data_IF_288805390655
#
_entry.id   IF_288805390655
#
_cell.length_a   1.000
_cell.length_b   1.000
_cell.length_c   1.000
_cell.angle_alpha   90.00
_cell.angle_beta   90.00
_cell.angle_gamma   90.00
#
_symmetry.space_group_name_H-M   'P 1'
#
loop_
_entity.id
_entity.type
_entity.pdbx_description
1 polymer ?
#
# COMPACT_ATOMS: atom_id res chain seq x y z
N UNK A 1 53.22 -18.31 39.82
CA UNK A 1 51.88 -17.89 40.66
C UNK A 1 50.80 -17.65 40.28
N UNK A 2 50.47 -18.80 39.88
CA UNK A 2 49.05 -19.43 40.83
C UNK A 2 48.53 -17.83 41.87
N UNK A 3 47.01 -18.05 41.34
CA UNK A 3 45.70 -18.91 41.55
C UNK A 3 44.49 -17.99 41.22
N UNK A 4 43.77 -19.39 40.49
CA UNK A 4 42.52 -19.72 40.68
C UNK A 4 41.95 -18.95 41.66
N UNK A 5 40.42 -18.27 41.48
CA UNK A 5 38.84 -18.58 42.37
C UNK A 5 37.96 -17.45 41.69
N UNK A 6 37.37 -18.16 41.23
CA UNK A 6 35.40 -18.55 41.20
C UNK A 6 34.74 -17.61 42.01
N UNK A 7 33.08 -17.81 41.64
CA UNK A 7 32.40 -17.80 42.08
C UNK A 7 31.48 -16.55 42.39
N UNK A 8 30.97 -15.94 41.56
CA UNK A 8 29.86 -14.73 42.35
C UNK A 8 28.61 -14.97 41.65
N UNK A 9 27.57 -15.93 41.74
CA UNK A 9 26.38 -16.49 40.72
C UNK A 9 25.40 -15.38 41.38
N UNK A 10 24.83 -14.55 40.93
CA UNK A 10 23.34 -13.76 41.31
C UNK A 10 22.43 -13.86 39.82
N UNK A 11 21.79 -14.44 39.86
CA UNK A 11 20.69 -14.76 39.32
C UNK A 11 19.69 -13.49 40.06
N UNK A 12 19.41 -12.88 39.25
CA UNK A 12 17.92 -12.18 39.66
C UNK A 12 17.37 -11.84 38.06
N UNK A 13 16.31 -12.96 38.34
CA UNK A 13 15.33 -12.54 37.05
C UNK A 13 14.40 -11.43 37.75
N UNK A 14 14.08 -10.55 37.20
CA UNK A 14 13.00 -10.13 37.42
C UNK A 14 12.35 -9.82 35.66
N UNK A 15 11.47 -10.21 35.80
CA UNK A 15 10.49 -10.33 34.85
C UNK A 15 10.16 -8.55 35.00
N UNK A 16 10.25 -8.36 33.29
CA UNK A 16 9.95 -6.93 32.85
C UNK A 16 9.13 -7.60 31.54
N UNK A 17 7.92 -6.67 31.14
CA UNK A 17 7.34 -7.58 30.38
C UNK A 17 7.86 -6.89 28.98
N UNK A 18 7.83 -7.38 27.71
CA UNK A 18 9.06 -7.49 26.23
C UNK A 18 8.52 -5.99 25.96
N UNK A 19 9.59 -5.00 25.56
CA UNK A 19 10.11 -4.60 24.62
C UNK A 19 10.76 -5.51 23.55
N UNK A 20 9.81 -6.72 22.84
CA UNK A 20 10.61 -6.98 21.22
C UNK A 20 10.49 -5.58 20.19
N UNK A 21 11.46 -4.75 21.08
CA UNK A 21 11.81 -3.99 19.66
C UNK A 21 11.96 -4.60 18.31
N UNK A 22 10.51 -4.38 17.39
CA UNK A 22 10.35 -4.53 16.26
C UNK A 22 12.14 -4.29 15.97
N UNK A 23 12.50 -5.13 15.23
CA UNK A 23 13.79 -4.95 14.26
C UNK A 23 12.84 -3.26 13.24
N UNK A 24 14.00 -2.07 13.82
CA UNK A 24 13.86 -0.81 13.00
C UNK A 24 13.54 -1.86 11.90
N UNK A 25 12.29 -1.22 10.94
CA UNK A 25 12.28 -1.36 9.65
C UNK A 25 13.22 -0.20 9.27
N UNK A 26 14.83 -0.18 8.68
CA UNK A 26 15.38 0.47 8.02
C UNK A 26 13.74 0.97 6.95
N UNK A 27 13.19 1.72 6.54
CA UNK A 27 12.48 1.20 5.09
C UNK A 27 13.91 2.11 4.60
N UNK A 28 14.36 2.01 4.07
CA UNK A 28 15.19 2.06 2.84
C UNK A 28 14.38 3.08 1.64
N UNK A 29 15.05 4.40 1.89
CA UNK A 29 14.10 4.82 1.61
C UNK A 29 14.49 4.48 -0.25
N UNK A 30 13.28 4.25 -0.57
CA UNK A 30 13.62 3.52 -2.41
C UNK A 30 13.72 5.07 -2.81
N UNK A 31 14.72 4.65 -4.07
CA UNK A 31 15.07 5.76 -5.11
C UNK A 31 13.73 6.50 -5.97
N UNK A 32 13.45 7.19 -6.02
CA UNK A 32 12.18 8.11 -6.56
C UNK A 32 12.07 7.15 -7.69
N UNK A 33 12.91 7.04 -8.48
CA UNK A 33 12.89 6.28 -10.08
C UNK A 33 12.27 4.79 -10.01
N UNK A 34 12.12 3.61 -8.73
CA UNK A 34 12.00 2.76 -8.71
C UNK A 34 10.51 2.72 -8.29
N UNK A 35 10.17 3.95 -7.00
CA UNK A 35 8.46 3.79 -6.79
C UNK A 35 8.31 4.45 -7.79
N UNK A 36 8.69 5.17 -9.04
CA UNK A 36 8.11 5.74 -10.22
C UNK A 36 7.80 4.62 -10.95
N UNK A 37 8.40 3.77 -11.27
CA UNK A 37 8.38 2.70 -12.60
C UNK A 37 7.41 1.80 -11.89
N UNK A 38 7.29 1.46 -10.47
CA UNK A 38 5.86 0.94 -9.97
C UNK A 38 4.89 1.32 -10.24
N UNK A 39 4.61 2.69 -9.83
CA UNK A 39 3.67 2.86 -10.36
C UNK A 39 3.39 3.16 -11.12
N UNK A 40 3.59 3.10 -12.31
CA UNK A 40 3.55 3.22 -13.88
C UNK A 40 2.89 1.99 -14.15
N UNK A 41 3.75 0.86 -13.18
CA UNK A 41 2.89 -0.35 -13.80
C UNK A 41 1.63 -0.45 -13.06
N UNK A 42 1.41 -0.09 -11.98
CA UNK A 42 0.22 -0.09 -11.27
C UNK A 42 -1.07 0.35 -12.52
N UNK A 43 -0.44 1.68 -12.35
CA UNK A 43 -1.79 2.66 -13.10
C UNK A 43 -1.79 1.98 -14.78
N UNK A 44 -1.05 1.71 -15.57
CA UNK A 44 -1.13 0.52 -16.67
C UNK A 44 -2.09 -0.99 -16.19
N UNK A 45 -1.81 -1.77 -15.22
CA UNK A 45 -2.80 -2.56 -14.89
C UNK A 45 -4.29 -2.45 -14.49
N UNK A 46 -4.47 -1.17 -13.88
CA UNK A 46 -5.60 -0.57 -13.28
C UNK A 46 -6.02 -0.01 -14.69
N UNK A 47 -5.27 0.14 -15.81
CA UNK A 47 -6.21 0.99 -16.54
C UNK A 47 -6.53 0.21 -17.59
N UNK A 48 -5.98 -1.12 -17.55
CA UNK A 48 -5.84 -2.45 -18.68
C UNK A 48 -7.21 -3.08 -18.24
N UNK A 49 -8.23 -2.73 -16.78
CA UNK A 49 -9.29 -3.02 -16.63
C UNK A 49 -10.43 -3.04 -16.95
N UNK A 50 -11.44 -3.84 -17.41
CA UNK A 50 -12.86 -3.68 -18.10
C UNK A 50 -13.47 -2.43 -17.22
N UNK A 51 -13.41 -2.87 -16.17
CA UNK A 51 -13.90 -1.86 -15.28
C UNK A 51 -13.39 -0.52 -14.95
N UNK A 52 -12.14 -0.08 -15.74
CA UNK A 52 -11.73 1.02 -15.44
C UNK A 52 -12.13 2.73 -15.90
N UNK A 53 -13.24 2.48 -16.73
CA UNK A 53 -14.11 3.29 -17.06
C UNK A 53 -13.95 4.56 -15.72
N UNK A 54 -14.80 4.23 -14.20
CA UNK A 54 -14.96 5.00 -13.60
C UNK A 54 -13.98 5.93 -12.98
N UNK A 55 -12.75 5.39 -13.06
CA UNK A 55 -11.44 5.99 -12.41
C UNK A 55 -10.19 6.09 -13.96
N UNK A 56 -10.88 6.19 -14.79
CA UNK A 56 -9.49 6.64 -16.05
C UNK A 56 -8.95 7.90 -16.30
N UNK A 57 -10.59 9.20 -15.69
CA UNK A 57 -9.96 10.14 -15.44
C UNK A 57 -8.51 10.48 -14.14
N UNK A 58 -8.60 9.31 -13.35
CA UNK A 58 -7.40 9.52 -12.13
C UNK A 58 -6.47 9.17 -12.60
N UNK A 59 -6.63 8.13 -13.32
CA UNK A 59 -5.60 7.22 -13.91
C UNK A 59 -4.24 8.23 -14.55
N UNK A 60 -5.68 9.00 -15.56
CA UNK A 60 -4.51 10.23 -16.61
C UNK A 60 -3.87 10.98 -15.46
N UNK A 61 -4.28 11.18 -14.66
CA UNK A 61 -3.43 12.30 -14.02
C UNK A 61 -2.80 11.95 -13.15
N UNK A 62 -2.54 10.59 -12.68
CA UNK A 62 -1.07 9.60 -12.12
C UNK A 62 -0.12 9.98 -13.19
N UNK A 63 -0.51 9.22 -14.10
CA UNK A 63 0.73 9.65 -15.40
C UNK A 63 1.33 10.46 -15.80
N UNK A 64 0.12 11.95 -15.61
CA UNK A 64 0.62 13.48 -15.84
C UNK A 64 2.05 13.42 -14.48
N UNK A 65 1.01 13.15 -12.84
CA UNK A 65 1.81 13.51 -12.15
C UNK A 65 3.25 12.63 -12.00
N UNK A 66 3.35 10.84 -12.78
CA UNK A 66 4.13 10.53 -12.32
C UNK A 66 5.67 11.09 -13.63
N UNK A 67 4.89 12.00 -14.93
CA UNK A 67 5.84 12.38 -15.78
C UNK A 67 6.44 13.41 -15.20
N UNK A 68 5.89 14.11 -14.45
CA UNK A 68 5.90 15.61 -13.65
C UNK A 68 7.15 14.85 -12.49
N UNK A 69 6.78 14.16 -11.62
CA UNK A 69 7.98 13.36 -10.73
C UNK A 69 9.22 12.88 -11.50
N UNK A 70 9.17 12.62 -12.33
CA UNK A 70 10.36 12.04 -13.63
C UNK A 70 11.52 12.23 -14.01
N UNK A 71 10.85 14.57 -14.34
CA UNK A 71 11.44 14.80 -14.77
C UNK A 71 12.37 16.00 -14.14
N UNK A 72 11.40 16.05 -12.80
CA UNK A 72 12.25 16.68 -11.62
C UNK A 72 13.37 15.82 -11.01
N UNK A 73 12.90 14.64 -10.53
CA UNK A 73 14.07 13.73 -10.05
C UNK A 73 15.51 13.60 -10.66
N UNK A 74 15.10 13.42 -11.93
CA UNK A 74 16.32 13.69 -12.46
C UNK A 74 17.32 15.30 -12.63
N UNK A 75 16.65 15.73 -12.04
CA UNK A 75 17.35 17.51 -11.64
C UNK A 75 17.79 17.16 -9.83
N UNK A 76 16.73 17.16 -9.50
CA UNK A 76 16.67 17.03 -7.84
C UNK A 76 16.41 15.99 -7.14
N UNK A 77 16.39 14.51 -6.96
CA UNK A 77 16.32 13.25 -7.15
C UNK A 77 15.06 13.71 -4.86
N UNK A 78 16.34 14.38 -4.26
CA UNK A 78 15.36 14.38 -3.15
C UNK A 78 14.71 15.93 -2.76
N UNK A 79 14.01 16.36 -4.26
CA UNK A 79 13.21 17.28 -3.91
C UNK A 79 11.88 17.07 -3.04
N UNK A 80 11.35 17.80 -2.25
CA UNK A 80 9.99 17.57 -1.31
C UNK A 80 8.74 17.45 -2.80
N UNK A 81 8.70 18.18 -3.62
CA UNK A 81 8.34 18.64 -5.21
C UNK A 81 7.92 17.08 -5.79
N UNK A 82 9.08 16.18 -5.65
CA UNK A 82 8.90 14.57 -6.32
C UNK A 82 8.15 14.09 -5.15
N UNK A 83 8.36 14.14 -3.93
CA UNK A 83 7.79 13.23 -2.68
C UNK A 83 6.01 13.75 -2.59
N UNK A 84 5.89 14.91 -3.21
CA UNK A 84 4.47 15.25 -2.91
C UNK A 84 3.82 14.31 -4.48
N UNK A 85 4.21 14.46 -5.67
CA UNK A 85 3.62 13.91 -6.81
C UNK A 85 3.10 12.33 -6.76
N UNK A 86 4.59 11.65 -6.34
CA UNK A 86 4.72 10.22 -5.89
C UNK A 86 3.39 9.71 -4.63
N UNK A 87 3.47 10.52 -3.51
CA UNK A 87 2.43 10.92 -2.30
C UNK A 87 0.68 11.35 -3.13
N UNK A 88 1.07 11.92 -3.56
CA UNK A 88 -0.30 11.95 -4.68
C UNK A 88 -0.78 10.75 -5.67
N UNK A 89 -0.06 10.14 -6.16
CA UNK A 89 0.12 8.92 -6.95
C UNK A 89 -0.85 8.11 -5.98
N UNK A 90 0.25 7.83 -5.17
CA UNK A 90 0.21 6.69 -4.23
C UNK A 90 -1.70 6.76 -3.41
N UNK A 91 -2.11 8.00 -3.25
CA UNK A 91 -3.44 8.16 -2.83
C UNK A 91 -4.24 7.51 -3.60
N UNK A 92 -4.34 8.42 -4.73
CA UNK A 92 -5.27 7.99 -5.98
C UNK A 92 -4.97 6.85 -6.32
N UNK A 93 -4.31 5.59 -6.40
CA UNK A 93 -3.80 4.69 -6.94
C UNK A 93 -4.45 3.68 -5.48
N UNK A 94 -4.70 3.73 -4.71
CA UNK A 94 -5.15 3.18 -3.22
C UNK A 94 -6.36 3.52 -3.41
N UNK A 95 -7.56 4.77 -3.86
CA UNK A 95 -8.45 4.78 -4.00
C UNK A 95 -9.21 4.33 -5.33
N UNK A 96 -9.01 4.17 -5.97
CA UNK A 96 -8.85 3.49 -7.30
C UNK A 96 -8.94 1.77 -7.00
N UNK A 97 -8.05 0.91 -6.18
CA UNK A 97 -8.34 0.06 -5.50
C UNK A 97 -9.16 -0.57 -4.66
N UNK A 98 -9.32 0.26 -4.31
CA UNK A 98 -10.61 0.13 -2.91
C UNK A 98 -11.97 0.44 -3.75
N UNK A 99 -11.98 0.98 -4.83
CA UNK A 99 -13.49 1.88 -5.97
C UNK A 99 -13.65 0.28 -6.62
N UNK A 100 -12.34 0.07 -7.29
CA UNK A 100 -12.60 -1.66 -7.98
C UNK A 100 -12.96 -2.63 -6.87
N UNK A 101 -12.71 -2.65 -5.74
CA UNK A 101 -12.85 -3.88 -4.94
C UNK A 101 -14.21 -4.00 -3.84
N UNK A 102 -14.65 -2.95 -4.00
CA UNK A 102 -16.30 -2.30 -3.64
C UNK A 102 -17.18 -3.33 -4.81
N UNK A 103 -17.05 -2.76 -6.01
CA UNK A 103 -17.70 -3.27 -7.06
C UNK A 103 -17.77 -4.27 -7.47
N UNK A 104 -16.53 -5.18 -7.04
CA UNK A 104 -16.21 -6.58 -7.22
C UNK A 104 -16.92 -7.36 -6.30
N UNK A 105 -16.99 -6.46 -5.10
CA UNK A 105 -17.52 -7.38 -3.79
C UNK A 105 -19.54 -7.00 -4.13
N UNK A 106 -19.76 -5.63 -4.62
CA UNK A 106 -21.13 -5.53 -5.13
C UNK A 106 -21.93 -6.64 -5.91
N UNK A 107 -21.05 -6.45 -7.38
CA UNK A 107 -21.47 -7.85 -8.25
C UNK A 107 -21.16 -8.78 -7.61
N UNK A 108 -20.38 -9.55 -6.97
CA UNK A 108 -20.58 -11.19 -6.03
C UNK A 108 -21.50 -10.83 -5.16
N UNK A 109 -21.95 -9.93 -4.40
CA UNK A 109 -23.64 -10.26 -3.53
C UNK A 109 -24.39 -10.21 -4.43
N UNK A 110 -24.87 -8.90 -5.46
CA UNK A 110 -25.93 -9.78 -6.32
C UNK A 110 -26.33 -10.74 -7.28
N UNK A 111 -24.90 -10.97 -7.68
CA UNK A 111 -24.94 -12.73 -7.81
C UNK A 111 -25.18 -13.98 -6.99
N UNK A 112 -25.01 -13.89 -5.63
CA UNK A 112 -25.37 -14.77 -5.10
C UNK A 112 -26.83 -15.01 -3.93
N UNK A 113 -27.57 -13.69 -4.68
CA UNK A 113 -28.62 -12.62 -3.54
C UNK A 113 -29.94 -14.26 -4.46
N UNK A 114 -30.44 -14.56 -2.85
CA UNK A 114 -31.46 -15.93 -3.24
C UNK A 114 -32.89 -15.18 -4.10
N UNK A 115 -32.91 -15.97 -5.04
CA UNK A 115 -34.06 -15.49 -5.72
C UNK A 115 -35.37 -15.48 -4.75
N UNK A 116 -35.84 -14.21 -4.51
CA UNK A 116 -36.79 -13.90 -3.48
C UNK A 116 -38.19 -14.95 -4.31
N UNK A 117 -38.66 -15.85 -3.10
CA UNK A 117 -39.86 -16.98 -3.52
C UNK A 117 -41.04 -16.30 -4.14
N UNK A 118 -41.71 -16.70 -4.82
CA UNK A 118 -42.91 -16.06 -5.50
C UNK A 118 -43.90 -15.62 -4.81
N UNK A 119 -44.14 -14.07 -4.92
CA UNK A 119 -45.21 -13.72 -4.24
C UNK A 119 -46.33 -14.58 -4.65
N UNK A 120 -46.84 -14.96 -3.21
CA UNK A 120 -48.24 -15.86 -2.79
C UNK A 120 -49.20 -14.38 -3.26
N UNK A 121 -49.70 -14.83 -4.39
CA UNK A 121 -50.94 -13.61 -4.59
C UNK A 121 -52.23 -14.12 -3.89
N UNK A 122 -52.08 -13.76 -2.34
CA UNK A 122 -53.51 -14.06 -1.45
C UNK A 122 -54.96 -13.06 -2.27
N UNK A 123 -55.81 -14.20 -2.87
CA UNK A 123 -57.02 -13.70 -3.61
C UNK A 123 -57.99 -13.35 -2.59
#
# INVERSE_FOLDING_TARGET
MTLVYLLGVGLLSLAGCGASAAPAATAIAEAPSDEIIRYQSVVRELGARPDATASRLELEKCDAWLASARARSAAAPDSPDVRLYLDAVAAVLVKVKSDIALREAETAASANAPESAPKETLK
#
